data_IF_702006514118
#
_entry.id   IF_702006514118
#
_cell.length_a   1.000
_cell.length_b   1.000
_cell.length_c   1.000
_cell.angle_alpha   90.00
_cell.angle_beta   90.00
_cell.angle_gamma   90.00
#
_symmetry.space_group_name_H-M   'P 1'
#
loop_
_entity.id
_entity.type
_entity.pdbx_description
1 polymer ?
#
# COMPACT_ATOMS: atom_id res chain seq x y z
N UNK A 1 -39.61 -9.10 92.37
CA UNK A 1 -40.64 -7.01 92.11
C UNK A 1 -40.98 -6.72 91.31
N UNK A 2 -41.68 -6.66 90.55
CA UNK A 2 -42.67 -6.06 90.33
C UNK A 2 -42.71 -4.92 88.86
N UNK A 3 -43.28 -4.94 87.57
CA UNK A 3 -43.12 -3.92 86.85
C UNK A 3 -43.41 -4.70 85.28
N UNK A 4 -44.65 -4.33 85.06
CA UNK A 4 -44.99 -4.73 83.67
C UNK A 4 -45.45 -3.58 82.82
N UNK A 5 -45.19 -3.88 81.67
CA UNK A 5 -46.51 -2.69 80.76
C UNK A 5 -46.53 -3.20 79.61
N UNK A 6 -47.77 -3.46 78.97
CA UNK A 6 -48.30 -3.66 77.83
C UNK A 6 -48.94 -2.23 76.47
N UNK A 7 -48.87 -2.29 75.78
CA UNK A 7 -49.61 -2.19 74.29
C UNK A 7 -48.62 -1.36 73.34
N UNK A 8 -48.83 -1.25 72.37
CA UNK A 8 -49.63 -1.40 71.32
C UNK A 8 -49.32 -1.14 69.56
N UNK A 9 -49.29 -1.72 69.00
CA UNK A 9 -51.08 -2.14 68.12
C UNK A 9 -50.29 -2.38 66.84
N UNK A 10 -51.26 -2.72 66.02
CA UNK A 10 -51.74 -2.57 64.91
C UNK A 10 -50.03 -2.92 63.12
N UNK A 11 -50.78 -3.45 61.93
CA UNK A 11 -51.81 -4.26 61.51
C UNK A 11 -50.97 -5.23 60.27
N UNK A 12 -52.38 -6.03 60.33
CA UNK A 12 -52.07 -6.82 58.75
C UNK A 12 -51.87 -5.80 57.76
N UNK A 13 -50.75 -6.74 56.46
CA UNK A 13 -51.71 -6.79 55.49
C UNK A 13 -50.98 -7.84 54.32
N UNK A 14 -51.11 -8.40 53.76
CA UNK A 14 -51.29 -9.50 52.49
C UNK A 14 -49.98 -9.50 51.85
N UNK A 15 -50.15 -10.77 50.85
CA UNK A 15 -49.31 -11.27 50.01
C UNK A 15 -49.22 -10.65 48.96
N UNK A 16 -48.12 -10.10 48.00
CA UNK A 16 -48.37 -9.45 46.69
C UNK A 16 -46.95 -10.65 46.07
N UNK A 17 -47.28 -11.60 45.24
CA UNK A 17 -46.63 -11.81 44.98
C UNK A 17 -45.68 -11.31 43.58
N UNK A 18 -44.44 -10.77 43.36
CA UNK A 18 -43.73 -9.93 42.48
C UNK A 18 -42.80 -10.96 41.94
N UNK A 19 -43.11 -11.25 40.54
CA UNK A 19 -42.09 -12.30 39.69
C UNK A 19 -40.74 -11.71 39.15
N UNK A 20 -40.18 -12.60 39.89
CA UNK A 20 -38.25 -12.06 39.29
C UNK A 20 -38.52 -12.11 37.99
N UNK A 21 -38.52 -10.96 37.02
CA UNK A 21 -37.85 -10.98 35.97
C UNK A 21 -36.64 -10.95 35.75
N UNK A 22 -36.02 -12.81 36.03
CA UNK A 22 -34.86 -12.95 35.54
C UNK A 22 -34.38 -11.90 33.71
N UNK A 23 -33.67 -10.92 33.88
CA UNK A 23 -32.85 -10.22 33.14
C UNK A 23 -31.69 -10.98 32.39
N UNK A 24 -32.03 -11.68 31.29
CA UNK A 24 -30.83 -12.39 30.81
C UNK A 24 -30.41 -11.43 29.76
N UNK A 25 -28.90 -10.73 30.33
CA UNK A 25 -27.87 -10.42 29.94
C UNK A 25 -27.19 -11.43 29.09
N UNK A 26 -27.91 -11.07 27.38
CA UNK A 26 -27.13 -12.15 26.54
C UNK A 26 -25.69 -11.65 26.58
N UNK A 27 -24.41 -12.05 26.61
CA UNK A 27 -23.00 -11.96 26.50
C UNK A 27 -23.01 -11.51 24.82
N UNK A 28 -22.79 -10.24 24.32
CA UNK A 28 -22.57 -9.60 23.36
C UNK A 28 -21.06 -10.56 23.09
N UNK A 29 -21.16 -11.56 21.95
CA UNK A 29 -20.23 -12.12 21.51
C UNK A 29 -19.24 -10.78 20.56
N UNK A 30 -17.99 -10.65 21.31
CA UNK A 30 -17.45 -9.64 20.36
C UNK A 30 -16.68 -10.46 19.42
N UNK A 31 -17.08 -10.25 18.12
CA UNK A 31 -16.17 -10.81 17.15
C UNK A 31 -15.39 -9.84 16.72
N UNK A 32 -14.13 -9.37 17.23
CA UNK A 32 -13.11 -8.32 16.01
C UNK A 32 -13.54 -8.75 14.94
N UNK A 33 -13.78 -7.73 13.97
CA UNK A 33 -13.56 -7.64 12.85
C UNK A 33 -12.24 -7.98 12.11
N UNK A 34 -12.15 -8.78 11.38
CA UNK A 34 -11.01 -9.66 10.66
C UNK A 34 -10.00 -8.06 10.21
N UNK A 35 -9.05 -8.08 11.43
CA UNK A 35 -8.07 -7.07 10.82
C UNK A 35 -7.51 -7.69 9.38
N UNK A 36 -7.54 -6.89 8.36
CA UNK A 36 -6.38 -7.65 6.90
C UNK A 36 -5.19 -7.12 7.14
N UNK A 37 -4.22 -7.82 7.49
CA UNK A 37 -2.91 -8.11 8.21
C UNK A 37 -2.68 -6.86 7.03
N UNK A 38 -1.98 -6.26 7.66
CA UNK A 38 -0.98 -5.13 7.00
C UNK A 38 0.39 -5.63 6.93
N UNK A 39 1.00 -6.24 5.42
CA UNK A 39 2.05 -6.31 5.26
C UNK A 39 3.00 -5.37 5.98
N UNK A 40 4.33 -6.24 6.55
CA UNK A 40 5.68 -5.37 7.18
C UNK A 40 5.79 -4.79 6.06
N UNK A 41 7.28 -3.62 6.21
CA UNK A 41 8.06 -2.73 5.37
C UNK A 41 8.87 -4.02 4.72
N UNK A 42 9.40 -4.95 5.66
CA UNK A 42 10.15 -6.18 4.67
C UNK A 42 9.91 -7.02 3.98
N UNK A 43 8.36 -7.44 4.12
CA UNK A 43 7.70 -8.17 3.45
C UNK A 43 7.07 -7.68 2.26
N UNK A 44 7.18 -5.89 2.08
CA UNK A 44 6.81 -5.14 1.34
C UNK A 44 7.61 -5.32 0.15
N UNK A 45 8.71 -4.46 0.76
CA UNK A 45 10.00 -5.02 0.19
C UNK A 45 10.44 -5.89 -0.88
N UNK A 46 10.53 -7.58 0.05
CA UNK A 46 10.43 -8.46 -0.24
C UNK A 46 9.68 -8.81 -1.57
N UNK A 47 8.59 -8.21 -1.36
CA UNK A 47 7.67 -8.15 -2.77
C UNK A 47 7.99 -7.68 -3.98
N UNK A 48 8.24 -6.27 -3.64
CA UNK A 48 8.49 -5.36 -4.62
C UNK A 48 10.40 -6.23 -5.20
N UNK A 49 10.87 -6.32 -4.65
CA UNK A 49 12.35 -7.18 -5.64
C UNK A 49 11.81 -7.82 -6.52
N UNK A 50 10.74 -9.02 -5.94
CA UNK A 50 10.55 -10.11 -6.47
C UNK A 50 9.89 -9.65 -7.68
N UNK A 51 9.23 -9.03 -7.76
CA UNK A 51 8.17 -8.31 -8.61
C UNK A 51 9.31 -7.44 -9.83
N UNK A 52 10.23 -6.79 -9.32
CA UNK A 52 10.92 -6.24 -10.23
C UNK A 52 12.05 -7.17 -10.38
N UNK A 53 12.54 -8.15 -10.31
CA UNK A 53 13.30 -9.14 -10.80
C UNK A 53 12.61 -10.03 -11.66
N UNK A 54 11.15 -10.35 -11.73
CA UNK A 54 10.20 -11.36 -12.82
C UNK A 54 10.38 -10.05 -13.92
N UNK A 55 10.16 -8.93 -13.45
CA UNK A 55 9.68 -7.86 -14.65
C UNK A 55 11.20 -7.92 -15.40
N UNK A 56 12.42 -7.44 -15.02
CA UNK A 56 13.41 -7.54 -15.41
C UNK A 56 13.69 -8.85 -16.09
N UNK A 57 14.03 -9.64 -16.39
CA UNK A 57 13.90 -11.33 -16.73
C UNK A 57 13.00 -11.40 -17.98
N UNK A 58 11.96 -11.04 -17.48
CA UNK A 58 10.88 -10.81 -18.98
C UNK A 58 11.00 -9.57 -20.13
N UNK A 59 11.61 -9.01 -19.29
CA UNK A 59 11.62 -7.69 -20.75
C UNK A 59 13.05 -8.16 -21.17
N UNK A 60 14.17 -8.89 -20.66
CA UNK A 60 15.41 -9.40 -20.85
C UNK A 60 15.38 -10.08 -21.95
N UNK A 61 14.56 -11.22 -22.31
CA UNK A 61 14.53 -12.46 -22.95
C UNK A 61 13.43 -11.71 -24.56
N UNK A 62 12.62 -10.23 -24.23
CA UNK A 62 12.02 -9.49 -24.78
C UNK A 62 12.77 -10.09 -25.80
N UNK A 63 12.53 -10.16 -27.74
CA UNK A 63 13.48 -10.02 -29.02
C UNK A 63 13.18 -8.42 -29.39
N UNK A 64 14.41 -7.78 -29.42
CA UNK A 64 15.05 -6.71 -30.03
C UNK A 64 15.32 -6.26 -31.27
N UNK A 65 14.69 -7.41 -31.93
CA UNK A 65 15.13 -7.44 -33.47
C UNK A 65 14.61 -6.15 -34.32
N UNK A 66 13.43 -5.81 -34.04
CA UNK A 66 12.90 -4.88 -34.95
C UNK A 66 13.27 -3.14 -34.50
N UNK A 67 13.92 -3.24 -32.97
CA UNK A 67 14.61 -2.21 -32.61
C UNK A 67 15.62 -0.92 -33.22
N UNK A 68 15.58 -0.01 -33.43
CA UNK A 68 16.64 0.98 -33.99
C UNK A 68 17.56 0.94 -32.62
N UNK A 69 19.03 0.67 -33.70
CA UNK A 69 20.50 0.26 -32.45
C UNK A 69 20.67 1.25 -31.35
N UNK A 70 20.05 2.43 -31.33
CA UNK A 70 20.35 3.49 -30.11
C UNK A 70 19.44 3.24 -29.30
N UNK A 71 17.92 2.49 -29.81
CA UNK A 71 17.07 1.95 -28.37
C UNK A 71 17.44 1.06 -28.00
N UNK A 72 18.06 -0.04 -28.74
CA UNK A 72 18.62 -1.46 -28.26
C UNK A 72 19.44 -0.65 -27.10
N UNK A 73 20.93 -0.15 -27.32
CA UNK A 73 21.55 0.69 -26.62
C UNK A 73 20.83 1.02 -24.71
N UNK A 74 19.76 1.48 -25.38
CA UNK A 74 19.32 2.57 -24.26
C UNK A 74 18.47 1.41 -23.84
N UNK A 75 17.62 0.81 -24.21
CA UNK A 75 16.64 -0.12 -23.39
C UNK A 75 18.07 -1.31 -22.64
N UNK A 76 19.22 -1.95 -23.05
CA UNK A 76 20.05 -2.37 -22.14
C UNK A 76 20.41 -1.92 -20.97
N UNK A 77 20.82 -0.38 -21.19
CA UNK A 77 21.60 0.50 -20.01
C UNK A 77 20.19 0.63 -19.09
N UNK A 78 18.89 1.12 -19.34
CA UNK A 78 17.67 0.98 -18.72
C UNK A 78 17.46 -0.53 -17.94
N UNK A 79 17.76 -1.34 -18.31
CA UNK A 79 17.30 -2.49 -17.64
C UNK A 79 18.79 -2.98 -16.55
N UNK A 80 19.90 -2.41 -16.84
CA UNK A 80 21.10 -2.33 -16.19
C UNK A 80 20.92 -1.33 -14.73
N UNK A 81 20.29 -0.22 -15.31
CA UNK A 81 19.56 0.93 -13.91
C UNK A 81 18.48 -0.06 -12.91
N UNK A 82 17.38 -0.74 -14.00
CA UNK A 82 16.58 -1.48 -13.21
C UNK A 82 16.97 -2.81 -12.00
N UNK A 83 17.78 -3.38 -12.78
CA UNK A 83 18.82 -4.55 -11.92
C UNK A 83 19.40 -3.63 -10.40
N UNK A 84 20.09 -2.25 -10.70
CA UNK A 84 21.01 -1.96 -9.75
C UNK A 84 20.02 -1.89 -8.74
N UNK A 85 18.62 -0.77 -8.56
CA UNK A 85 17.47 -0.67 -8.54
C UNK A 85 17.09 -1.53 -7.35
N UNK A 86 16.72 -2.72 -8.05
CA UNK A 86 16.02 -3.70 -7.11
C UNK A 86 16.54 -4.50 -6.16
N UNK A 87 17.93 -4.64 -6.29
CA UNK A 87 18.97 -5.54 -5.68
C UNK A 87 19.81 -4.58 -4.75
N UNK A 88 19.36 -3.47 -4.70
CA UNK A 88 19.94 -2.22 -3.67
C UNK A 88 18.74 -2.11 -2.67
N UNK A 89 17.46 -2.18 -3.33
CA UNK A 89 16.37 -2.37 -1.95
C UNK A 89 15.76 -1.14 -1.78
N UNK A 90 16.12 0.08 -2.15
CA UNK A 90 15.94 1.54 -1.79
C UNK A 90 14.25 1.62 -2.30
N UNK A 91 13.53 1.15 -1.63
CA UNK A 91 11.89 1.22 -1.93
C UNK A 91 11.33 2.54 -1.37
N UNK A 92 10.38 3.27 -1.78
CA UNK A 92 9.56 4.22 -1.20
C UNK A 92 8.91 3.51 -0.28
N UNK A 93 8.99 4.09 0.84
CA UNK A 93 7.79 3.47 2.18
C UNK A 93 6.35 4.57 2.20
N UNK A 94 5.26 4.10 2.38
CA UNK A 94 3.81 4.72 2.34
C UNK A 94 3.27 4.70 4.13
N UNK A 95 3.73 5.36 4.75
CA UNK A 95 3.51 5.32 5.90
C UNK A 95 1.94 5.93 6.12
N UNK A 96 1.27 6.36 5.60
CA UNK A 96 -0.09 6.94 5.53
C UNK A 96 -0.94 5.97 5.32
N UNK A 97 -0.71 4.78 4.03
CA UNK A 97 -1.31 4.36 3.95
C UNK A 97 -1.21 2.51 3.61
N UNK A 98 -0.87 2.27 4.78
CA UNK A 98 0.24 0.87 4.51
C UNK A 98 -0.83 -0.43 4.29
N UNK A 99 -1.87 -0.46 4.74
CA UNK A 99 -3.02 -1.37 4.62
C UNK A 99 -3.81 -1.23 2.56
N UNK A 100 -3.31 -0.39 1.84
CA UNK A 100 -3.27 -0.31 0.38
C UNK A 100 -1.85 0.02 -0.02
N UNK A 101 -1.56 -0.77 -1.73
CA UNK A 101 -1.33 -1.26 -2.28
C UNK A 101 -1.32 0.24 -3.37
N UNK A 102 -0.43 1.48 -3.06
CA UNK A 102 -0.83 2.30 -4.39
C UNK A 102 0.40 2.80 -5.10
N UNK A 103 0.43 3.46 -6.27
CA UNK A 103 1.78 4.00 -7.04
C UNK A 103 1.91 5.16 -5.95
N UNK A 104 3.54 5.30 -5.79
CA UNK A 104 3.92 5.96 -5.68
C UNK A 104 5.61 6.45 -6.33
N UNK A 105 5.37 7.68 -7.19
CA UNK A 105 6.60 8.05 -7.66
C UNK A 105 7.53 8.85 -6.81
N UNK A 106 7.68 9.12 -5.50
CA UNK A 106 8.27 9.50 -4.53
C UNK A 106 7.88 9.69 -3.45
N UNK A 107 8.44 9.24 -2.02
CA UNK A 107 7.97 8.85 -0.59
C UNK A 107 8.58 10.77 -0.32
N UNK A 108 7.74 10.93 1.05
CA UNK A 108 8.28 12.45 2.16
C UNK A 108 9.76 12.00 2.17
N UNK A 109 10.50 10.91 2.18
CA UNK A 109 11.91 11.10 2.33
C UNK A 109 12.15 11.42 1.20
N UNK A 110 11.99 11.09 0.08
CA UNK A 110 12.86 11.44 -1.35
C UNK A 110 13.61 9.94 -2.06
N UNK A 111 12.81 8.84 -1.28
CA UNK A 111 12.99 7.38 -1.99
C UNK A 111 11.96 7.50 -4.00
N UNK A 112 12.48 6.82 -3.99
CA UNK A 112 12.14 7.04 -5.80
C UNK A 112 11.27 6.05 -6.05
N UNK A 113 10.28 5.53 -6.99
CA UNK A 113 10.06 4.14 -6.92
C UNK A 113 10.91 3.53 -8.44
N UNK A 114 10.80 2.75 -8.65
CA UNK A 114 11.60 1.99 -10.24
C UNK A 114 11.10 2.63 -11.27
N UNK A 115 10.27 2.74 -11.80
CA UNK A 115 9.89 4.18 -12.78
C UNK A 115 10.71 5.62 -12.77
N UNK A 116 10.39 6.23 -11.08
CA UNK A 116 11.28 7.41 -10.86
C UNK A 116 12.69 7.25 -10.72
N UNK A 117 13.49 6.29 -10.26
CA UNK A 117 14.73 6.17 -10.59
C UNK A 117 15.22 6.07 -11.86
N UNK A 118 14.36 5.16 -12.83
CA UNK A 118 14.78 5.30 -14.26
C UNK A 118 14.98 6.44 -14.87
N UNK A 119 14.22 7.14 -14.38
CA UNK A 119 13.48 8.99 -15.13
C UNK A 119 15.21 9.72 -14.19
N UNK A 120 14.95 9.47 -13.39
CA UNK A 120 16.22 9.95 -12.68
C UNK A 120 17.45 9.82 -12.73
N UNK A 121 17.81 8.66 -13.05
CA UNK A 121 19.07 8.19 -14.27
C UNK A 121 19.21 8.10 -15.94
N UNK A 122 18.33 8.76 -15.91
CA UNK A 122 18.62 8.84 -17.41
C UNK A 122 17.83 9.97 -17.89
N UNK A 123 17.33 11.04 -17.23
CA UNK A 123 16.79 12.51 -17.60
C UNK A 123 16.84 13.54 -16.56
N UNK A 124 17.09 12.91 -15.54
CA UNK A 124 17.37 13.59 -14.27
C UNK A 124 16.64 13.96 -13.29
N UNK A 125 16.70 14.43 -11.82
CA UNK A 125 16.09 14.31 -10.78
C UNK A 125 14.65 15.27 -10.78
N UNK A 126 15.16 16.55 -11.51
CA UNK A 126 13.89 17.55 -11.58
C UNK A 126 13.10 16.77 -12.46
N UNK A 127 12.79 16.31 -13.14
CA UNK A 127 11.66 15.63 -14.00
C UNK A 127 10.96 14.58 -12.96
N UNK A 128 11.16 14.09 -11.97
CA UNK A 128 11.33 13.00 -11.30
C UNK A 128 10.23 13.94 -9.84
N UNK A 129 10.73 14.88 -9.49
CA UNK A 129 10.00 15.86 -9.29
C UNK A 129 8.90 16.88 -9.46
N UNK A 130 8.81 17.29 -10.82
CA UNK A 130 7.91 17.85 -11.24
C UNK A 130 6.61 16.55 -11.62
N UNK A 131 6.98 15.69 -11.75
CA UNK A 131 5.97 14.04 -12.11
C UNK A 131 5.64 14.34 -10.72
N UNK A 132 6.20 13.75 -9.44
CA UNK A 132 5.91 13.78 -8.27
C UNK A 132 4.72 14.60 -7.87
N UNK A 133 5.10 16.14 -7.98
CA UNK A 133 4.53 16.97 -7.27
C UNK A 133 3.04 17.12 -8.07
N UNK A 134 2.80 16.66 -9.21
CA UNK A 134 1.31 16.21 -10.11
C UNK A 134 0.68 14.93 -10.14
N UNK A 135 1.40 14.44 -9.84
CA UNK A 135 1.38 12.42 -10.69
C UNK A 135 1.54 12.13 -9.67
N UNK A 136 1.85 12.21 -8.16
CA UNK A 136 3.06 11.24 -6.67
C UNK A 136 2.37 9.64 -6.65
N UNK A 137 0.85 9.59 -7.03
CA UNK A 137 -0.06 8.03 -6.69
C UNK A 137 -0.97 7.65 -8.16
N UNK A 138 -0.74 8.39 -9.49
CA UNK A 138 -0.60 7.76 -10.50
C UNK A 138 -0.11 6.80 -11.40
N UNK A 139 -1.10 6.15 -12.32
CA UNK A 139 -0.70 4.96 -12.49
C UNK A 139 0.65 5.90 -13.70
N UNK A 140 1.39 4.79 -14.28
CA UNK A 140 2.22 5.92 -15.41
C UNK A 140 1.28 6.02 -16.77
N UNK A 141 0.81 5.06 -16.80
CA UNK A 141 -0.18 4.90 -18.04
C UNK A 141 -0.95 6.48 -18.50
N UNK A 142 -1.86 6.54 -16.83
CA UNK A 142 -2.56 7.75 -17.19
C UNK A 142 -1.73 9.71 -17.40
N UNK A 143 -0.71 9.32 -16.88
CA UNK A 143 -0.29 10.41 -16.72
C UNK A 143 0.30 11.09 -18.79
N UNK A 144 0.06 12.36 -18.74
CA UNK A 144 -0.05 12.74 -20.11
C UNK A 144 0.75 13.69 -20.17
N UNK A 145 1.74 13.81 -19.16
CA UNK A 145 3.14 14.85 -18.92
C UNK A 145 4.21 14.47 -20.40
N UNK A 146 4.50 15.96 -21.46
CA UNK A 146 4.80 15.19 -22.71
C UNK A 146 6.24 14.93 -22.61
N UNK A 147 7.28 15.20 -21.25
CA UNK A 147 8.20 14.81 -21.09
C UNK A 147 8.25 13.67 -20.83
N UNK A 148 7.48 12.99 -19.80
CA UNK A 148 7.39 11.67 -19.50
C UNK A 148 7.20 10.66 -20.86
N UNK A 149 5.87 11.30 -21.84
CA UNK A 149 5.81 10.61 -23.29
C UNK A 149 7.63 10.47 -23.90
N UNK A 150 8.00 11.51 -23.83
CA UNK A 150 9.00 11.20 -24.45
C UNK A 150 10.38 10.87 -24.07
N UNK A 151 10.29 10.73 -22.55
CA UNK A 151 10.97 9.73 -21.85
C UNK A 151 11.16 8.46 -22.08
N UNK A 152 9.65 8.32 -22.45
CA UNK A 152 9.49 6.68 -22.86
C UNK A 152 10.11 6.41 -24.16
N UNK A 153 9.51 7.32 -24.82
CA UNK A 153 10.17 6.99 -26.26
C UNK A 153 11.43 6.84 -26.53
N UNK A 154 12.08 7.35 -25.99
CA UNK A 154 13.73 7.28 -25.13
C UNK A 154 14.21 6.93 -24.89
N UNK A 155 13.75 5.91 -23.51
CA UNK A 155 14.38 4.86 -22.68
C UNK A 155 14.63 3.66 -23.05
N UNK A 156 14.53 3.17 -24.39
CA UNK A 156 13.98 1.52 -25.15
C UNK A 156 12.90 1.04 -24.52
N UNK A 157 12.15 1.25 -23.54
CA UNK A 157 11.03 0.38 -22.83
C UNK A 157 9.50 0.81 -23.68
N UNK A 158 8.60 0.60 -23.77
CA UNK A 158 7.18 0.57 -24.15
C UNK A 158 6.80 1.40 -22.85
N UNK A 159 5.48 1.76 -23.27
CA UNK A 159 4.62 2.45 -22.21
C UNK A 159 4.24 0.90 -21.09
N UNK A 160 3.43 -0.14 -21.71
CA UNK A 160 3.14 -1.08 -21.48
C UNK A 160 4.57 -2.10 -20.65
N UNK A 161 5.26 -1.90 -21.03
CA UNK A 161 6.40 -2.37 -20.24
C UNK A 161 6.93 -1.38 -18.74
N UNK A 162 6.88 0.17 -19.29
CA UNK A 162 6.58 0.75 -17.80
C UNK A 162 5.47 0.24 -16.73
N UNK A 163 4.36 0.29 -17.30
CA UNK A 163 3.36 -0.21 -16.38
C UNK A 163 3.77 -1.30 -15.35
N UNK A 164 4.27 -2.62 -16.62
CA UNK A 164 4.63 -3.79 -15.58
C UNK A 164 5.93 -3.46 -15.08
N UNK A 165 6.82 -2.41 -14.91
CA UNK A 165 7.61 -2.20 -14.00
C UNK A 165 7.28 -1.61 -12.57
N UNK A 166 6.09 -0.58 -12.96
CA UNK A 166 5.29 0.16 -11.82
C UNK A 166 4.40 -0.83 -11.12
N UNK A 167 4.34 -2.01 -11.27
CA UNK A 167 3.84 -3.04 -10.10
C UNK A 167 2.55 -2.83 -9.80
N UNK A 168 1.31 -2.90 -9.82
CA UNK A 168 0.01 -2.81 -8.97
C UNK A 168 -0.54 -4.10 -9.44
N UNK A 169 -0.28 -5.28 -8.80
CA UNK A 169 -1.10 -6.60 -9.15
C UNK A 169 -2.41 -6.38 -8.44
N UNK A 170 -3.73 -6.21 -9.26
CA UNK A 170 -4.95 -5.91 -8.98
C UNK A 170 -5.15 -7.01 -8.27
#
# INVERSE_FOLDING_TARGET
MAGGLFSTGCQQNSAAEGTAASFLIRPVSYKPAAVEPVLSVADEHARIAAHLQYTEDVLRHKGTRGMPSHLRRRRYRTLKLLHAYWTTGLFPIDTEHPARRRPCLMDRDGRVCAIGYLIEQTAGHELVEQLSQRHRNDRIETIKTPELLHWVQMSGLTMEECVMIQGLDR
#
